data_IF_269417826741
#
_entry.id   IF_269417826741
#
_cell.length_a   1.000
_cell.length_b   1.000
_cell.length_c   1.000
_cell.angle_alpha   90.00
_cell.angle_beta   90.00
_cell.angle_gamma   90.00
#
_symmetry.space_group_name_H-M   'P 1'
#
loop_
_entity.id
_entity.type
_entity.pdbx_description
1 polymer ?
#
# COMPACT_ATOMS: atom_id res chain seq x y z
N UNK A 1 -22.42 -5.60 9.41
CA UNK A 1 -21.55 -5.30 8.66
C UNK A 1 -21.67 -3.84 8.96
N UNK A 2 -23.14 -3.11 8.79
CA UNK A 2 -22.66 -1.74 9.09
C UNK A 2 -22.39 -0.99 10.61
N UNK A 3 -22.91 -2.30 11.58
CA UNK A 3 -22.37 -2.33 12.94
C UNK A 3 -21.16 -1.88 13.18
N UNK A 4 -20.36 -3.17 12.47
CA UNK A 4 -18.95 -3.31 12.51
C UNK A 4 -17.95 -1.63 11.68
N UNK A 5 -18.43 -1.35 10.84
CA UNK A 5 -18.14 0.21 10.31
C UNK A 5 -18.66 1.22 11.13
N UNK A 6 -19.29 1.37 11.91
CA UNK A 6 -19.77 2.10 12.79
C UNK A 6 -18.35 2.59 13.67
N UNK A 7 -19.13 0.96 14.32
CA UNK A 7 -17.99 0.88 15.59
C UNK A 7 -16.53 1.26 15.10
N UNK A 8 -16.02 0.69 14.12
CA UNK A 8 -14.05 1.10 13.39
C UNK A 8 -14.60 2.68 13.14
N UNK A 9 -15.48 3.25 12.39
CA UNK A 9 -15.30 4.89 12.73
C UNK A 9 -15.42 5.70 14.00
N UNK A 10 -15.96 4.91 14.67
CA UNK A 10 -16.35 5.89 16.08
C UNK A 10 -15.33 5.67 16.82
N UNK A 11 -14.06 4.84 16.89
CA UNK A 11 -13.20 4.28 17.26
C UNK A 11 -11.76 5.26 16.97
N UNK A 12 -11.96 5.26 15.53
CA UNK A 12 -10.76 6.71 14.69
C UNK A 12 -11.32 7.74 15.10
N UNK A 13 -12.77 8.21 15.10
CA UNK A 13 -13.23 9.50 15.39
C UNK A 13 -12.26 10.09 17.29
N UNK A 14 -12.90 8.94 18.02
CA UNK A 14 -12.01 8.67 19.45
C UNK A 14 -11.11 9.50 19.29
N UNK A 15 -10.05 8.66 19.15
CA UNK A 15 -8.87 8.38 18.62
C UNK A 15 -8.25 9.64 18.09
N UNK A 16 -8.78 10.34 17.45
CA UNK A 16 -8.44 11.63 16.59
C UNK A 16 -8.71 13.12 17.39
N UNK A 17 -10.03 12.86 17.80
CA UNK A 17 -10.74 13.87 18.69
C UNK A 17 -9.93 13.99 20.29
N UNK A 18 -10.12 13.26 20.53
CA UNK A 18 -10.18 13.06 22.23
C UNK A 18 -8.84 11.96 22.28
N UNK A 19 -7.52 12.95 21.67
CA UNK A 19 -6.16 11.84 22.32
C UNK A 19 -6.26 11.78 23.80
N UNK A 20 -6.70 12.67 24.26
CA UNK A 20 -6.65 12.83 25.58
C UNK A 20 -7.15 11.75 26.68
N UNK A 21 -8.01 10.77 26.11
CA UNK A 21 -8.42 9.73 26.70
C UNK A 21 -7.55 8.39 26.53
N UNK A 22 -6.94 8.42 25.70
CA UNK A 22 -5.76 7.35 25.19
C UNK A 22 -4.63 7.80 25.67
N UNK A 23 -4.27 8.84 26.28
CA UNK A 23 -2.74 9.94 26.24
C UNK A 23 -1.93 8.71 27.51
N UNK A 24 -2.90 8.38 28.81
CA UNK A 24 -2.84 7.51 29.68
C UNK A 24 -2.12 6.08 29.33
N UNK A 25 -2.97 5.70 28.68
CA UNK A 25 -2.04 3.90 28.03
C UNK A 25 -1.30 4.51 26.95
N UNK A 26 -1.30 5.02 26.17
CA UNK A 26 0.05 5.59 25.15
C UNK A 26 1.34 5.90 26.34
N UNK A 27 1.12 6.83 27.34
CA UNK A 27 2.00 7.27 28.13
C UNK A 27 2.82 5.48 28.75
N UNK A 28 1.87 4.94 29.46
CA UNK A 28 2.42 3.90 30.18
C UNK A 28 3.14 3.09 29.28
N UNK A 29 2.39 2.30 27.96
CA UNK A 29 3.21 1.78 27.20
C UNK A 29 4.44 2.62 26.25
N UNK A 30 4.57 4.02 26.42
CA UNK A 30 5.75 4.12 26.26
C UNK A 30 6.67 4.30 27.04
N UNK A 31 6.78 3.89 29.08
CA UNK A 31 7.40 4.39 29.40
C UNK A 31 8.13 3.02 29.83
N UNK A 32 7.44 1.94 29.03
CA UNK A 32 8.26 0.37 28.93
C UNK A 32 9.54 0.65 28.03
N UNK A 33 9.53 1.78 26.77
CA UNK A 33 10.69 1.47 25.94
C UNK A 33 12.23 2.68 26.61
N UNK A 34 13.12 2.18 26.42
CA UNK A 34 14.69 2.61 26.90
C UNK A 34 14.43 4.29 26.08
N UNK A 35 14.23 4.31 24.93
CA UNK A 35 14.03 5.64 24.07
C UNK A 35 13.13 6.58 24.43
N UNK A 36 12.32 6.65 24.97
CA UNK A 36 10.88 7.33 25.48
C UNK A 36 11.68 7.62 26.86
N UNK A 37 12.18 7.45 27.96
CA UNK A 37 13.15 7.83 29.05
C UNK A 37 13.61 9.07 28.88
N UNK A 38 14.09 9.13 27.32
CA UNK A 38 15.08 10.29 27.21
C UNK A 38 14.53 11.46 26.82
N UNK A 39 13.00 11.30 26.56
CA UNK A 39 11.70 12.07 25.94
C UNK A 39 10.70 12.37 26.78
N UNK A 40 10.46 13.70 27.31
CA UNK A 40 9.58 14.24 28.41
C UNK A 40 8.60 14.41 27.77
N UNK A 41 7.35 13.23 27.25
CA UNK A 41 6.07 13.59 26.52
C UNK A 41 5.00 14.18 27.66
N UNK A 42 4.99 15.27 28.09
CA UNK A 42 4.54 15.95 29.01
C UNK A 42 3.47 16.65 28.41
N UNK A 43 3.17 16.90 26.60
CA UNK A 43 2.07 17.87 25.66
C UNK A 43 0.83 16.60 25.48
N UNK A 44 0.84 15.80 25.89
CA UNK A 44 -0.19 15.04 25.60
C UNK A 44 -1.69 15.17 26.22
N UNK A 45 -2.22 16.42 26.34
CA UNK A 45 -3.41 16.74 26.71
C UNK A 45 -4.61 17.40 25.50
N UNK A 46 -5.60 18.20 25.79
CA UNK A 46 -5.75 18.64 24.51
C UNK A 46 -5.17 19.62 23.07
N UNK A 47 -4.27 20.25 23.89
CA UNK A 47 -3.25 20.74 23.14
C UNK A 47 -2.10 19.27 22.88
N UNK A 48 -2.21 18.90 21.92
CA UNK A 48 -0.62 17.79 21.68
C UNK A 48 0.63 18.63 21.47
N UNK A 49 1.75 18.41 21.96
CA UNK A 49 3.16 19.08 22.10
C UNK A 49 4.16 17.93 21.96
N UNK A 50 4.44 17.76 20.88
CA UNK A 50 5.59 17.16 20.39
C UNK A 50 7.10 17.32 21.16
N UNK A 51 7.39 17.10 22.06
CA UNK A 51 9.09 16.97 22.17
C UNK A 51 9.93 17.33 21.52
N UNK A 52 10.83 18.26 21.47
CA UNK A 52 12.03 18.47 20.34
C UNK A 52 11.04 19.29 19.17
N UNK A 53 9.74 19.53 18.92
CA UNK A 53 9.51 20.67 18.17
C UNK A 53 8.57 21.67 18.76
N UNK A 54 8.56 22.64 18.57
CA UNK A 54 8.15 23.98 18.58
C UNK A 54 6.71 23.91 18.11
N UNK A 55 5.39 22.91 17.64
CA UNK A 55 4.87 22.62 16.99
C UNK A 55 3.86 22.42 18.22
N UNK A 56 2.38 23.07 18.02
CA UNK A 56 1.21 22.62 18.91
C UNK A 56 0.38 22.25 18.05
N UNK A 57 -0.79 21.38 18.08
CA UNK A 57 -1.64 20.99 17.65
C UNK A 57 -3.03 20.20 18.64
N UNK A 58 -3.83 21.09 18.47
CA UNK A 58 -5.18 21.04 19.14
C UNK A 58 -6.42 20.60 18.52
N UNK A 59 -6.24 18.96 18.44
CA UNK A 59 -6.81 17.78 17.38
C UNK A 59 -8.60 18.55 17.61
N UNK A 60 -8.78 18.63 18.53
CA UNK A 60 -10.46 18.92 18.85
C UNK A 60 -10.84 20.21 18.41
N UNK A 61 -9.94 21.47 18.02
CA UNK A 61 -9.95 22.81 17.65
C UNK A 61 -10.23 22.61 16.52
N UNK A 62 -9.50 21.62 15.57
CA UNK A 62 -9.06 21.42 14.29
C UNK A 62 -10.42 20.76 13.56
N UNK A 63 -10.99 19.64 14.22
CA UNK A 63 -11.89 18.72 14.38
C UNK A 63 -13.14 19.91 13.79
N UNK A 64 -13.21 20.70 15.06
CA UNK A 64 -14.42 21.98 15.43
C UNK A 64 -13.81 22.54 14.11
N UNK A 65 -13.15 22.90 13.61
CA UNK A 65 -12.82 23.84 12.41
C UNK A 65 -14.00 23.36 11.17
N UNK A 66 -13.11 22.19 10.72
CA UNK A 66 -13.48 21.32 9.40
C UNK A 66 -14.75 21.04 9.50
N UNK A 67 -15.20 20.97 10.75
CA UNK A 67 -16.94 20.81 10.85
C UNK A 67 -17.44 22.07 10.54
N UNK A 68 -16.98 22.74 11.24
CA UNK A 68 -17.50 24.31 11.25
C UNK A 68 -17.35 24.23 9.65
N UNK A 69 -16.49 24.36 8.96
CA UNK A 69 -16.34 24.98 7.34
C UNK A 69 -16.82 23.88 6.81
N UNK A 70 -17.38 22.80 6.85
CA UNK A 70 -18.14 21.60 6.16
C UNK A 70 -19.74 22.30 6.17
N UNK A 71 -19.95 22.47 7.53
CA UNK A 71 -21.25 23.10 7.51
C UNK A 71 -21.60 24.12 6.99
N UNK A 72 -20.59 25.52 7.00
CA UNK A 72 -20.92 26.00 6.20
C UNK A 72 -21.07 26.34 4.76
N UNK A 73 -19.93 25.24 4.37
CA UNK A 73 -20.21 25.01 2.52
C UNK A 73 -21.07 24.22 2.21
N UNK A 74 -21.68 23.34 3.16
CA UNK A 74 -23.41 22.92 2.99
C UNK A 74 -24.43 23.56 2.84
N UNK A 75 -24.42 24.57 3.45
CA UNK A 75 -25.06 25.38 3.73
C UNK A 75 -24.99 26.65 2.75
N UNK A 76 -23.75 26.61 1.81
CA UNK A 76 -23.87 27.68 0.93
C UNK A 76 -24.14 27.23 0.17
N UNK A 77 -23.96 26.25 -0.16
CA UNK A 77 -23.91 25.07 -1.62
C UNK A 77 -25.79 24.90 -1.40
N UNK A 78 -26.41 24.40 -0.52
CA UNK A 78 -28.06 24.35 -0.58
C UNK A 78 -28.41 25.82 -0.80
N UNK A 79 -27.98 27.27 0.00
CA UNK A 79 -28.23 28.28 -0.59
C UNK A 79 -28.41 28.87 -2.19
N UNK A 80 -27.07 28.22 -2.71
CA UNK A 80 -26.71 28.52 -4.52
C UNK A 80 -27.48 27.23 -4.79
N UNK A 81 -27.82 26.40 -4.58
CA UNK A 81 -28.44 24.92 -5.62
C UNK A 81 -30.52 25.42 -5.12
N UNK A 82 -30.70 26.49 -4.43
CA UNK A 82 -31.84 26.56 -4.00
C UNK A 82 -32.00 28.13 -5.59
N UNK A 83 -31.39 28.81 -6.00
CA UNK A 83 -31.11 29.82 -7.01
C UNK A 83 -30.81 29.07 -8.56
N UNK A 84 -30.77 27.93 -8.51
CA UNK A 84 -30.02 27.43 -10.21
C UNK A 84 -32.03 26.90 -9.99
N UNK A 85 -31.84 26.74 -11.53
CA UNK A 85 -33.20 25.40 -12.51
C UNK A 85 -32.60 23.87 -11.66
N UNK A 86 -33.89 23.68 -11.87
CA UNK A 86 -33.96 22.45 -11.33
C UNK A 86 -33.26 21.43 -12.71
N UNK A 87 -32.32 20.40 -11.46
CA UNK A 87 -31.40 19.86 -12.74
C UNK A 87 -32.26 18.83 -13.74
N UNK A 88 -31.77 18.91 -14.87
CA UNK A 88 -32.09 17.97 -16.06
C UNK A 88 -31.43 16.56 -15.81
N UNK A 89 -32.62 15.55 -15.48
CA UNK A 89 -31.66 14.13 -16.09
C UNK A 89 -31.58 13.74 -17.51
N UNK A 90 -30.28 14.43 -18.30
CA UNK A 90 -29.79 13.55 -19.40
C UNK A 90 -29.27 12.55 -19.31
N UNK A 91 -29.20 11.81 -20.41
CA UNK A 91 -28.21 10.70 -20.52
C UNK A 91 -26.83 10.96 -20.62
N UNK A 92 -26.04 10.05 -19.55
CA UNK A 92 -24.61 10.34 -19.90
C UNK A 92 -23.99 10.34 -21.25
N UNK A 93 -22.80 11.03 -21.46
CA UNK A 93 -22.02 11.44 -23.03
C UNK A 93 -21.38 10.22 -23.20
N UNK A 94 -21.55 9.25 -24.03
CA UNK A 94 -21.25 8.02 -24.08
C UNK A 94 -19.83 8.23 -25.60
N UNK A 95 -19.32 9.21 -25.80
CA UNK A 95 -18.48 9.83 -26.62
C UNK A 95 -18.43 9.15 -28.25
N UNK A 96 -20.15 9.64 -28.36
CA UNK A 96 -20.60 8.68 -29.96
C UNK A 96 -20.39 7.43 -30.16
N UNK A 97 -21.01 6.65 -29.17
CA UNK A 97 -21.20 5.71 -28.67
C UNK A 97 -23.30 5.64 -28.48
N UNK A 98 -23.93 5.14 -29.52
CA UNK A 98 -25.36 4.73 -29.64
C UNK A 98 -26.11 4.59 -27.67
N UNK A 99 -25.42 3.84 -27.36
CA UNK A 99 -25.47 3.56 -25.57
C UNK A 99 -24.23 3.12 -24.84
N UNK A 100 -24.87 3.39 -23.51
CA UNK A 100 -23.74 2.54 -22.51
C UNK A 100 -24.05 1.41 -21.96
N UNK A 101 -22.64 0.71 -22.62
CA UNK A 101 -22.98 -0.49 -21.05
C UNK A 101 -21.79 -0.55 -20.36
N UNK A 102 -22.36 -1.75 -19.17
CA UNK A 102 -21.13 -2.06 -18.10
C UNK A 102 -19.91 -2.15 -18.60
N UNK A 103 -19.58 -2.84 -20.01
CA UNK A 103 -18.20 -3.07 -20.14
C UNK A 103 -17.62 -1.75 -20.47
N UNK A 104 -17.98 -0.22 -20.17
CA UNK A 104 -17.43 1.01 -20.73
C UNK A 104 -16.99 1.51 -19.48
N UNK A 105 -17.23 0.52 -18.24
CA UNK A 105 -16.50 1.26 -16.66
C UNK A 105 -15.39 1.24 -16.70
N UNK A 106 -14.37 2.11 -16.15
CA UNK A 106 -12.86 2.10 -15.99
C UNK A 106 -12.90 0.83 -14.61
N UNK A 107 -11.99 0.48 -15.20
CA UNK A 107 -11.45 -0.76 -14.35
C UNK A 107 -10.30 -0.57 -13.61
N UNK A 108 -10.22 -1.32 -12.40
CA UNK A 108 -8.75 -1.50 -11.50
C UNK A 108 -7.96 -1.16 -12.61
N UNK A 109 -7.30 -1.87 -13.64
CA UNK A 109 -6.41 -1.69 -15.14
C UNK A 109 -6.20 -0.29 -15.33
N UNK A 110 -7.77 0.23 -15.46
CA UNK A 110 -7.52 1.29 -16.54
C UNK A 110 -6.92 2.54 -15.29
N UNK A 111 -7.28 2.30 -13.99
CA UNK A 111 -6.84 3.38 -13.32
C UNK A 111 -5.30 3.14 -12.56
N UNK A 112 -4.91 1.80 -13.19
CA UNK A 112 -3.44 1.89 -12.26
C UNK A 112 -2.23 2.27 -13.86
N UNK A 113 -3.24 1.87 -15.14
CA UNK A 113 -1.99 2.17 -16.71
C UNK A 113 -1.15 3.04 -16.60
N UNK A 114 -1.18 4.47 -15.55
CA UNK A 114 -0.47 5.80 -15.86
C UNK A 114 0.82 5.01 -14.89
N UNK A 115 0.74 4.18 -13.74
CA UNK A 115 1.52 4.29 -12.86
C UNK A 115 1.98 3.22 -13.43
N UNK A 116 1.81 2.15 -13.77
CA UNK A 116 2.31 1.12 -14.62
C UNK A 116 3.05 1.49 -15.83
N UNK A 117 3.21 2.48 -16.45
CA UNK A 117 3.69 3.06 -17.44
C UNK A 117 5.08 4.13 -16.74
N UNK A 118 5.00 4.57 -15.95
CA UNK A 118 5.33 5.23 -14.97
C UNK A 118 6.73 4.28 -14.18
N UNK A 119 5.94 3.40 -13.70
CA UNK A 119 7.18 2.12 -12.81
C UNK A 119 7.32 1.05 -13.97
N UNK A 120 7.67 1.12 -15.43
CA UNK A 120 7.44 0.03 -16.47
C UNK A 120 9.02 -0.54 -16.16
N UNK A 121 9.90 -0.11 -15.81
CA UNK A 121 11.14 -0.79 -15.58
C UNK A 121 11.44 -1.36 -14.69
N UNK A 122 10.64 -1.23 -13.73
CA UNK A 122 10.38 -2.30 -12.53
C UNK A 122 9.66 -3.16 -12.91
N UNK A 123 8.43 -2.99 -13.12
CA UNK A 123 7.13 -3.54 -12.97
C UNK A 123 7.22 -4.67 -14.22
N UNK A 124 7.58 -4.13 -15.20
CA UNK A 124 7.54 -5.06 -16.53
C UNK A 124 6.37 -5.39 -17.24
N UNK A 125 5.01 -4.36 -17.21
CA UNK A 125 4.15 -4.79 -17.91
C UNK A 125 3.87 -5.28 -18.79
N UNK A 126 3.16 -6.74 -19.24
CA UNK A 126 3.11 -7.34 -20.14
C UNK A 126 1.73 -6.96 -20.98
N UNK A 127 2.11 -6.20 -22.21
CA UNK A 127 0.74 -5.47 -22.41
C UNK A 127 0.15 -5.96 -23.79
N UNK A 128 -0.71 -6.83 -24.28
CA UNK A 128 -1.04 -6.88 -25.46
C UNK A 128 -2.11 -6.13 -26.07
N UNK A 129 -2.29 -5.33 -26.98
CA UNK A 129 -3.53 -4.69 -27.62
C UNK A 129 -4.06 -5.56 -29.18
N UNK A 130 -4.79 -6.25 -28.97
CA UNK A 130 -5.84 -6.64 -30.32
C UNK A 130 -6.51 -5.79 -30.80
N UNK A 131 -6.86 -4.81 -32.30
CA UNK A 131 -7.40 -4.25 -32.69
C UNK A 131 -8.44 -4.99 -33.59
N UNK A 132 -9.18 -5.55 -33.52
CA UNK A 132 -10.10 -5.61 -34.94
C UNK A 132 -11.07 -4.79 -35.27
N UNK A 133 -10.89 -4.54 -36.65
CA UNK A 133 -11.46 -3.76 -37.80
C UNK A 133 -12.70 -4.08 -38.27
N UNK A 134 -13.59 -3.19 -39.13
CA UNK A 134 -14.19 -3.23 -39.25
C UNK A 134 -14.03 -3.92 -41.11
N UNK A 135 -15.05 -4.08 -41.76
CA UNK A 135 -14.64 -4.52 -43.19
C UNK A 135 -14.69 -3.43 -43.98
N UNK A 136 -15.64 -2.62 -43.99
CA UNK A 136 -15.68 -1.42 -44.59
C UNK A 136 -14.10 -0.29 -44.45
N UNK A 137 -13.24 -0.34 -43.34
CA UNK A 137 -12.48 0.91 -43.11
C UNK A 137 -11.45 0.18 -41.96
N UNK A 138 -10.52 0.34 -42.42
CA UNK A 138 -9.05 -0.05 -41.77
C UNK A 138 -9.11 1.49 -40.22
N UNK A 139 -9.59 2.61 -40.64
CA UNK A 139 -9.55 3.54 -39.81
C UNK A 139 -10.57 3.02 -38.74
N UNK A 140 -11.87 2.41 -38.53
CA UNK A 140 -13.01 1.90 -38.04
C UNK A 140 -12.53 0.44 -37.18
N UNK A 141 -12.33 0.68 -35.76
CA UNK A 141 -12.30 -0.61 -34.90
C UNK A 141 -13.28 -0.62 -34.49
N UNK A 142 -13.65 -1.99 -34.71
CA UNK A 142 -15.20 -2.94 -34.26
C UNK A 142 -14.89 -3.60 -32.68
N UNK A 143 -13.58 -3.77 -32.70
CA UNK A 143 -13.62 -4.01 -31.14
C UNK A 143 -11.89 -4.00 -30.46
N UNK A 144 -11.62 -3.99 -29.61
CA UNK A 144 -10.11 -3.71 -29.03
C UNK A 144 -10.15 -4.66 -27.92
N UNK A 145 -9.14 -5.20 -27.60
CA UNK A 145 -9.09 -6.18 -26.58
C UNK A 145 -7.60 -6.04 -25.86
N UNK A 146 -7.99 -5.55 -24.37
CA UNK A 146 -6.58 -5.00 -23.94
C UNK A 146 -6.33 -6.35 -23.13
N UNK A 147 -5.12 -6.96 -23.01
CA UNK A 147 -4.82 -7.98 -21.90
C UNK A 147 -3.43 -7.31 -21.35
N UNK A 148 -3.43 -6.86 -20.16
CA UNK A 148 -2.35 -6.67 -19.25
C UNK A 148 -1.81 -7.94 -18.02
N UNK A 149 -0.29 -8.39 -18.19
CA UNK A 149 -0.07 -8.93 -16.77
C UNK A 149 0.99 -8.64 -16.48
N UNK A 150 0.69 -8.38 -15.13
CA UNK A 150 2.01 -7.64 -14.38
C UNK A 150 2.66 -8.87 -13.56
N UNK A 151 3.84 -9.59 -13.63
CA UNK A 151 4.90 -10.54 -13.31
C UNK A 151 5.39 -9.33 -11.65
N UNK A 152 5.37 -10.48 -10.45
CA UNK A 152 6.23 -10.41 -9.34
C UNK A 152 7.37 -10.05 -9.95
N UNK A 153 8.22 -8.52 -10.19
CA UNK A 153 9.66 -8.30 -10.18
C UNK A 153 10.64 -8.49 -8.90
N UNK A 154 10.02 -8.70 -7.88
CA UNK A 154 10.49 -9.09 -6.78
C UNK A 154 11.08 -10.79 -6.55
N UNK A 155 9.79 -11.39 -6.97
CA UNK A 155 9.47 -12.80 -6.90
C UNK A 155 10.34 -13.44 -8.20
N UNK A 156 10.73 -12.69 -9.12
CA UNK A 156 11.74 -13.00 -10.56
C UNK A 156 13.04 -12.57 -10.27
N UNK A 157 13.13 -11.78 -9.71
CA UNK A 157 14.95 -10.93 -9.34
C UNK A 157 15.58 -11.42 -8.37
N UNK A 158 14.52 -11.55 -6.87
CA UNK A 158 14.99 -11.57 -5.61
C UNK A 158 14.69 -13.50 -5.63
N UNK A 159 13.63 -13.72 -5.08
CA UNK A 159 13.37 -14.85 -4.69
C UNK A 159 13.32 -15.79 -5.72
N UNK A 160 13.37 -16.30 -6.81
CA UNK A 160 13.32 -17.23 -8.15
C UNK A 160 15.47 -17.37 -8.11
N UNK A 161 16.05 -16.63 -8.32
CA UNK A 161 17.38 -16.97 -8.23
C UNK A 161 18.13 -17.39 -6.48
N UNK A 162 17.75 -16.83 -5.37
CA UNK A 162 18.24 -17.44 -4.29
C UNK A 162 17.77 -18.42 -3.76
N UNK A 163 16.50 -18.62 -3.93
CA UNK A 163 15.75 -20.52 -3.71
C UNK A 163 16.71 -21.42 -4.88
N UNK A 164 17.07 -21.07 -6.05
CA UNK A 164 17.40 -21.87 -6.78
C UNK A 164 19.24 -22.06 -6.35
N UNK A 165 19.52 -21.17 -5.89
CA UNK A 165 21.09 -20.94 -5.73
C UNK A 165 21.21 -21.98 -3.62
N UNK A 166 19.96 -21.51 -3.26
CA UNK A 166 20.06 -22.63 -2.38
C UNK A 166 19.94 -24.22 -2.34
N UNK A 167 19.08 -24.60 -3.34
CA UNK A 167 18.63 -25.45 -3.35
C UNK A 167 20.01 -26.10 -4.71
N UNK A 168 20.94 -25.46 -4.62
CA UNK A 168 21.97 -25.94 -5.87
C UNK A 168 22.81 -25.95 -4.81
N UNK A 169 22.98 -25.34 -4.01
CA UNK A 169 24.03 -25.21 -2.14
C UNK A 169 23.66 -26.72 -1.61
N UNK A 170 22.00 -26.89 -1.74
CA UNK A 170 21.62 -28.25 -1.09
C UNK A 170 21.78 -29.31 -1.51
N UNK A 171 22.08 -29.63 -3.17
CA UNK A 171 22.68 -30.29 -4.21
C UNK A 171 23.80 -30.92 -4.22
N UNK A 172 25.13 -29.54 -3.53
CA UNK A 172 26.34 -30.00 -3.65
C UNK A 172 26.62 -30.55 -2.19
N UNK A 173 25.95 -30.07 -1.19
CA UNK A 173 26.09 -30.65 0.40
C UNK A 173 25.49 -32.23 0.00
N UNK A 174 24.73 -32.75 -0.45
CA UNK A 174 23.97 -33.61 -0.44
C UNK A 174 24.56 -34.90 -0.93
N UNK A 175 25.48 -34.00 -1.81
CA UNK A 175 26.77 -35.16 -3.00
C UNK A 175 27.93 -34.99 -2.25
N UNK A 176 28.67 -34.03 -1.04
CA UNK A 176 29.46 -34.17 -0.31
C UNK A 176 29.69 -35.19 0.74
N UNK A 177 28.21 -35.58 0.99
CA UNK A 177 27.71 -36.65 2.21
C UNK A 177 27.42 -37.90 1.53
N UNK A 178 28.71 -38.01 0.71
CA UNK A 178 28.84 -39.91 0.16
C UNK A 178 28.73 -40.84 0.74
N UNK A 179 28.46 -40.59 2.14
CA UNK A 179 28.70 -41.98 3.39
C UNK A 179 30.29 -42.56 3.62
N UNK A 180 31.33 -41.80 3.18
CA UNK A 180 32.44 -42.35 3.01
C UNK A 180 33.27 -41.87 4.35
N UNK A 181 33.91 -42.99 5.39
CA UNK A 181 33.91 -42.40 6.66
C UNK A 181 35.38 -41.59 6.87
N UNK A 182 36.54 -41.85 5.89
CA UNK A 182 36.87 -41.22 5.64
C UNK A 182 37.28 -39.55 5.07
N UNK A 183 36.16 -38.94 4.31
CA UNK A 183 35.45 -37.72 3.94
C UNK A 183 35.12 -36.93 5.51
N UNK A 184 34.54 -37.82 6.51
CA UNK A 184 33.66 -37.03 7.37
C UNK A 184 35.12 -37.05 8.60
N UNK A 185 36.10 -37.64 8.18
CA UNK A 185 37.41 -37.87 9.39
C UNK A 185 38.27 -36.64 8.78
N UNK A 186 38.28 -36.50 7.47
CA UNK A 186 38.93 -35.68 7.00
C UNK A 186 38.42 -33.95 7.11
N UNK A 187 37.14 -33.68 7.24
CA UNK A 187 35.98 -32.52 8.14
C UNK A 187 36.33 -32.41 9.29
N UNK A 188 36.43 -33.43 10.03
CA UNK A 188 36.86 -33.29 11.35
C UNK A 188 37.93 -33.00 11.83
N UNK A 189 39.62 -33.51 11.31
CA UNK A 189 40.73 -32.93 10.93
C UNK A 189 40.89 -31.59 11.15
N UNK A 190 40.04 -31.37 9.83
CA UNK A 190 40.48 -29.61 9.73
C UNK A 190 39.44 -28.89 10.12
N UNK A 191 38.43 -29.09 10.82
CA UNK A 191 37.43 -28.50 11.75
C UNK A 191 38.34 -28.17 12.78
N UNK A 192 38.96 -28.93 13.57
CA UNK A 192 39.97 -29.02 14.66
C UNK A 192 40.90 -28.15 14.47
N UNK A 193 41.46 -28.16 13.62
CA UNK A 193 42.89 -26.98 12.88
C UNK A 193 42.06 -25.84 12.52
N UNK A 194 41.06 -25.85 12.24
CA UNK A 194 40.23 -23.82 11.83
C UNK A 194 40.24 -23.36 13.32
N UNK A 195 39.54 -24.01 14.49
CA UNK A 195 39.68 -23.55 15.42
C UNK A 195 40.76 -23.43 16.12
N UNK A 196 41.78 -24.67 16.41
CA UNK A 196 43.48 -23.92 16.40
C UNK A 196 43.59 -22.53 16.16
N UNK A 197 43.65 -22.62 14.51
CA UNK A 197 44.24 -21.06 14.46
C UNK A 197 43.06 -19.69 14.58
N UNK A 198 41.56 -20.28 14.61
CA UNK A 198 41.30 -18.97 15.31
C UNK A 198 41.54 -18.48 16.59
N UNK A 199 41.83 -19.69 17.39
CA UNK A 199 41.55 -19.49 18.70
C UNK A 199 42.70 -18.65 19.22
N UNK A 200 43.72 -19.05 18.46
CA UNK A 200 45.11 -18.39 18.73
C UNK A 200 44.77 -16.45 18.75
#
# INVERSE_FOLDING_TARGET
MRAGMAIAAGACLVLAVAPLLVAPMVRRAAATLPAAQAVKFTGLGAVVRLPAMSGSIAPGVIAAAVLAAALAVAVLARWRFRRRPAPARLPLWACGAADLTVRMQYTATSFAEPLQRVFGDVLRPDTDIEVTHTAESRYMAERITYRTAVADAIEQRLYTPVVGAVAAMAELLRRAHTGSVHRYLAYGALGVLIVLVVAR
#
